data_IF_687915922531
#
_entry.id   IF_687915922531
#
_cell.length_a   1.000
_cell.length_b   1.000
_cell.length_c   1.000
_cell.angle_alpha   90.00
_cell.angle_beta   90.00
_cell.angle_gamma   90.00
#
_symmetry.space_group_name_H-M   'P 1'
#
loop_
_entity.id
_entity.type
_entity.pdbx_description
1 polymer ?
#
# COMPACT_ATOMS: atom_id res chain seq x y z
N UNK A 1 5.65 -34.79 -7.82
CA UNK A 1 6.11 -33.64 -8.37
C UNK A 1 4.58 -32.89 -8.81
N UNK A 2 3.78 -33.46 -7.69
CA UNK A 2 2.37 -32.57 -7.89
C UNK A 2 2.13 -31.12 -7.42
N UNK A 3 3.01 -30.32 -6.94
CA UNK A 3 3.16 -29.52 -5.72
C UNK A 3 4.07 -28.06 -7.02
N UNK A 4 5.27 -28.64 -7.57
CA UNK A 4 5.50 -27.52 -8.45
C UNK A 4 4.85 -27.76 -9.69
N UNK A 5 3.90 -27.93 -10.24
CA UNK A 5 3.04 -27.66 -10.96
C UNK A 5 1.91 -27.22 -10.50
N UNK A 6 1.45 -27.02 -8.87
CA UNK A 6 0.49 -26.02 -8.66
C UNK A 6 0.76 -24.70 -8.34
N UNK A 7 2.31 -24.92 -8.18
CA UNK A 7 3.32 -23.31 -7.86
C UNK A 7 4.52 -23.55 -7.52
N UNK A 8 4.91 -22.86 -6.90
CA UNK A 8 6.34 -22.62 -5.93
C UNK A 8 6.03 -23.25 -5.06
N UNK A 9 6.93 -23.77 -4.66
CA UNK A 9 7.27 -24.83 -3.00
C UNK A 9 8.01 -24.37 -2.22
N UNK A 10 7.97 -23.74 -0.90
CA UNK A 10 8.46 -23.40 0.24
C UNK A 10 10.05 -23.82 -0.39
N UNK A 11 11.12 -23.59 0.13
CA UNK A 11 12.49 -23.80 0.41
C UNK A 11 12.92 -24.82 -0.77
N UNK A 12 12.36 -24.85 -1.69
CA UNK A 12 13.00 -25.84 -3.06
C UNK A 12 13.00 -24.50 -4.30
N UNK A 13 14.11 -24.20 -4.56
CA UNK A 13 14.19 -23.07 -5.71
C UNK A 13 14.53 -24.25 -6.83
N UNK A 14 13.81 -23.89 -7.81
CA UNK A 14 14.22 -24.70 -9.35
C UNK A 14 14.79 -23.23 -9.97
N UNK A 15 15.97 -23.60 -10.88
CA UNK A 15 16.53 -22.90 -11.50
C UNK A 15 16.15 -21.84 -12.58
N UNK A 16 14.27 -22.69 -12.80
CA UNK A 16 13.68 -21.74 -14.03
C UNK A 16 12.60 -20.88 -13.10
N UNK A 17 12.19 -21.08 -11.92
CA UNK A 17 11.91 -19.82 -11.18
C UNK A 17 12.69 -19.03 -10.44
N UNK A 18 13.71 -19.44 -10.71
CA UNK A 18 15.03 -18.11 -9.92
C UNK A 18 14.95 -17.25 -11.31
N UNK A 19 14.77 -18.16 -12.58
CA UNK A 19 15.47 -17.25 -13.91
C UNK A 19 14.25 -16.06 -13.86
N UNK A 20 12.72 -16.95 -14.07
CA UNK A 20 11.72 -16.14 -14.05
C UNK A 20 11.71 -14.91 -12.82
N UNK A 21 11.65 -15.23 -12.04
CA UNK A 21 11.86 -14.01 -10.80
C UNK A 21 13.27 -13.23 -11.13
N UNK A 22 13.94 -13.52 -11.69
CA UNK A 22 15.08 -12.15 -12.07
C UNK A 22 14.73 -11.46 -13.22
N UNK A 23 14.30 -11.96 -13.83
CA UNK A 23 13.32 -11.15 -14.97
C UNK A 23 12.43 -10.01 -14.65
N UNK A 24 11.76 -10.84 -13.46
CA UNK A 24 10.31 -10.25 -13.09
C UNK A 24 11.05 -8.92 -12.20
N UNK A 25 12.23 -9.09 -11.37
CA UNK A 25 12.68 -8.30 -10.45
C UNK A 25 13.48 -7.25 -11.10
N UNK A 26 14.30 -7.74 -12.38
CA UNK A 26 15.27 -6.89 -12.69
C UNK A 26 14.15 -5.75 -14.34
N UNK A 27 12.91 -5.91 -14.33
CA UNK A 27 11.99 -5.00 -14.93
C UNK A 27 11.83 -3.59 -14.37
N UNK A 28 12.52 -3.26 -14.95
CA UNK A 28 12.21 -1.27 -15.22
C UNK A 28 11.01 -1.30 -15.62
N UNK A 29 10.45 -0.84 -15.00
CA UNK A 29 9.30 -0.03 -15.97
C UNK A 29 9.41 1.48 -16.33
N UNK A 30 8.76 1.61 -17.62
CA UNK A 30 9.35 2.82 -18.43
C UNK A 30 8.62 4.07 -17.11
N UNK A 31 7.53 3.47 -16.55
CA UNK A 31 6.84 5.06 -15.42
C UNK A 31 7.40 4.09 -14.12
N UNK A 32 8.34 4.75 -13.16
CA UNK A 32 8.96 4.62 -11.88
C UNK A 32 7.32 5.10 -11.21
N UNK A 33 6.91 3.94 -10.47
CA UNK A 33 5.73 4.85 -9.23
C UNK A 33 6.14 5.71 -8.45
N UNK A 34 6.61 6.14 -8.37
CA UNK A 34 7.20 7.45 -7.50
C UNK A 34 7.34 8.36 -8.60
N UNK A 35 6.99 8.41 -9.67
CA UNK A 35 6.91 9.94 -10.57
C UNK A 35 5.25 9.81 -10.22
N UNK A 36 4.70 10.92 -9.08
CA UNK A 36 3.21 10.73 -8.79
C UNK A 36 3.50 12.71 -9.33
N UNK A 37 2.28 13.10 -9.97
CA UNK A 37 2.28 14.55 -10.08
C UNK A 37 1.83 15.56 -8.86
N UNK A 38 1.07 14.81 -8.32
CA UNK A 38 1.06 15.57 -6.50
C UNK A 38 1.46 14.90 -5.95
N UNK A 39 1.84 15.89 -4.61
CA UNK A 39 2.27 14.84 -3.52
C UNK A 39 1.74 15.46 -2.24
N UNK A 40 0.69 14.92 -2.08
CA UNK A 40 -0.01 15.09 -0.65
C UNK A 40 0.52 15.31 0.50
N UNK A 41 0.60 16.28 1.00
CA UNK A 41 1.49 17.00 2.82
C UNK A 41 0.42 17.37 3.61
N UNK A 42 0.99 17.18 4.43
CA UNK A 42 0.26 17.76 5.73
C UNK A 42 1.00 19.51 6.06
N UNK A 43 0.01 20.03 6.71
CA UNK A 43 0.65 21.48 7.28
C UNK A 43 1.69 21.51 8.13
N UNK A 44 1.76 20.24 8.42
CA UNK A 44 3.44 20.67 9.83
C UNK A 44 4.55 20.40 8.77
N UNK A 45 4.27 19.31 7.94
CA UNK A 45 5.21 19.16 6.56
C UNK A 45 5.54 19.94 5.76
N UNK A 46 4.44 20.79 5.57
CA UNK A 46 4.78 22.00 4.73
C UNK A 46 5.79 23.23 5.60
N UNK A 47 5.55 23.38 7.04
CA UNK A 47 6.07 24.60 7.68
C UNK A 47 7.49 24.04 7.54
N UNK A 48 7.48 22.45 7.94
CA UNK A 48 9.19 22.02 8.02
C UNK A 48 10.04 22.31 6.32
N UNK A 49 9.39 21.78 5.59
CA UNK A 49 9.72 21.69 3.68
C UNK A 49 10.68 23.14 3.79
N UNK A 50 9.44 24.59 4.33
CA UNK A 50 9.75 25.52 4.03
C UNK A 50 11.21 26.51 5.29
N UNK A 51 11.14 25.32 6.46
CA UNK A 51 12.18 25.69 7.26
C UNK A 51 12.88 25.15 6.72
N UNK A 52 13.88 24.27 6.10
CA UNK A 52 14.63 23.60 5.11
C UNK A 52 14.47 24.02 4.09
N UNK A 53 14.34 24.79 3.53
CA UNK A 53 14.50 26.10 2.53
C UNK A 53 14.08 25.35 1.02
N UNK A 54 13.82 24.02 0.96
CA UNK A 54 12.71 23.12 -0.02
C UNK A 54 11.25 23.36 -0.34
N UNK A 55 11.10 24.35 0.05
CA UNK A 55 9.22 24.76 -0.27
C UNK A 55 9.17 25.18 -2.19
N UNK A 56 10.19 24.87 -2.97
CA UNK A 56 9.80 24.81 -4.64
C UNK A 56 9.64 23.37 -4.90
N UNK A 57 9.25 22.26 -4.36
CA UNK A 57 9.04 21.34 -5.12
C UNK A 57 7.69 20.96 -5.85
N UNK A 58 7.94 21.27 -7.45
CA UNK A 58 5.97 20.93 -8.04
C UNK A 58 5.38 20.08 -7.59
N UNK A 59 4.53 20.14 -7.40
CA UNK A 59 3.25 18.90 -6.88
C UNK A 59 2.76 18.85 -5.81
N UNK A 60 3.03 19.76 -4.83
CA UNK A 60 3.15 19.97 -3.21
C UNK A 60 1.32 20.46 -3.29
N UNK A 61 0.54 19.40 -2.55
CA UNK A 61 -0.94 19.48 -2.82
C UNK A 61 -1.64 19.60 -1.01
N UNK A 62 -1.38 20.04 -0.36
CA UNK A 62 -2.24 20.46 1.25
C UNK A 62 -3.32 19.67 1.16
N UNK A 63 -3.04 18.33 1.99
CA UNK A 63 -4.80 17.28 2.13
C UNK A 63 -4.52 17.66 3.87
N UNK A 64 -6.08 18.33 4.07
CA UNK A 64 -6.62 18.10 5.46
C UNK A 64 -6.95 16.44 5.55
N UNK A 65 -6.44 16.07 7.05
CA UNK A 65 -6.58 14.12 7.68
C UNK A 65 -8.26 14.38 7.67
N UNK A 66 -8.79 13.68 6.74
CA UNK A 66 -10.49 13.37 7.41
C UNK A 66 -10.74 12.30 8.34
N UNK A 67 -10.74 12.63 9.49
CA UNK A 67 -10.87 11.95 10.89
C UNK A 67 -12.04 10.96 10.30
N UNK A 68 -11.38 9.55 10.53
CA UNK A 68 -11.83 8.23 10.45
C UNK A 68 -13.06 8.60 10.97
N UNK A 69 -14.32 8.38 10.77
CA UNK A 69 -15.52 8.04 11.06
C UNK A 69 -15.15 6.58 11.76
N UNK A 70 -15.28 6.10 12.78
CA UNK A 70 -14.85 5.02 13.32
C UNK A 70 -16.77 4.17 13.01
N UNK A 71 -16.64 3.56 12.18
CA UNK A 71 -18.29 3.19 12.21
C UNK A 71 -18.13 2.29 13.79
N UNK A 72 -19.19 3.15 14.05
CA UNK A 72 -19.55 2.15 15.26
C UNK A 72 -20.48 0.56 14.94
N UNK A 73 -19.45 -0.26 14.44
CA UNK A 73 -20.14 -1.17 14.43
C UNK A 73 -20.71 -1.63 15.50
N UNK A 74 -22.19 -1.88 15.69
CA UNK A 74 -22.70 -1.90 16.84
C UNK A 74 -22.88 -3.49 16.41
N UNK A 75 -22.59 -3.92 17.53
CA UNK A 75 -22.83 -5.67 18.00
C UNK A 75 -23.85 -5.60 18.78
N UNK A 76 -25.11 -5.65 17.71
CA UNK A 76 -26.68 -6.07 17.74
C UNK A 76 -26.81 -7.10 19.20
N UNK A 77 -27.03 -6.28 20.53
CA UNK A 77 -27.18 -7.05 21.52
C UNK A 77 -28.62 -7.63 21.16
N UNK A 78 -28.34 -9.44 20.97
CA UNK A 78 -29.33 -10.10 20.35
C UNK A 78 -30.36 -10.41 21.53
N UNK A 79 -31.49 -9.38 22.07
CA UNK A 79 -32.33 -9.56 22.53
C UNK A 79 -33.51 -10.32 21.62
N UNK A 80 -34.13 -11.41 21.96
CA UNK A 80 -35.03 -12.13 20.90
C UNK A 80 -35.36 -13.46 21.10
N UNK A 81 -35.59 -13.59 22.33
CA UNK A 81 -37.00 -15.41 21.93
C UNK A 81 -36.64 -16.69 22.47
N UNK A 82 -37.10 -17.13 23.44
CA UNK A 82 -37.66 -18.34 23.88
C UNK A 82 -38.44 -18.44 22.70
N UNK A 83 -38.27 -20.25 22.23
CA UNK A 83 -39.19 -20.79 21.66
C UNK A 83 -38.40 -22.77 21.88
N UNK A 84 -39.16 -23.52 22.91
CA UNK A 84 -39.16 -24.90 23.15
C UNK A 84 -38.04 -25.75 22.59
#
# INVERSE_FOLDING_TARGET
MKQIQKGPVREISLKLQEEERERRMDFVPNVSAIKTDQIEVDKETIDMLAALGVSEIPGLVQVDPVAALVAQFGFGHGDGGRRF
#
